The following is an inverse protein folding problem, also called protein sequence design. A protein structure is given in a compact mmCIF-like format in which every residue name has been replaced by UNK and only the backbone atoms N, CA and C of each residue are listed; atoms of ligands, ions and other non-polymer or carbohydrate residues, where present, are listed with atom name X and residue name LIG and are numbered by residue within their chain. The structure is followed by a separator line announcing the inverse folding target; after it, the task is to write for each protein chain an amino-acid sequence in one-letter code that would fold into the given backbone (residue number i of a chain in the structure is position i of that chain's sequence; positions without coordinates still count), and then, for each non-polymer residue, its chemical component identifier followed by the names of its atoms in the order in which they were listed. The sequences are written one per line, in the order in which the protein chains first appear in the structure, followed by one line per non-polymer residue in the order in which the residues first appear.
data_IF_936671275260
#
_entry.id   IF_936671275260
#
_cell.length_a   1.000
_cell.length_b   1.000
_cell.length_c   1.000
_cell.angle_alpha   90.00
_cell.angle_beta   90.00
_cell.angle_gamma   90.00
#
_symmetry.space_group_name_H-M   'P 1'
#
loop_
_entity.id
_entity.type
_entity.pdbx_description
1 polymer ?
#
# COMPACT_ATOMS: atom_id res chain seq x y z
N UNK A 1 7.17 -19.05 -5.94
CA UNK A 1 6.69 -17.87 -4.46
C UNK A 1 5.42 -17.97 -4.73
N UNK A 2 4.95 -17.86 -3.05
CA UNK A 2 3.64 -17.72 -2.52
C UNK A 2 3.18 -16.41 -3.25
N UNK A 3 1.92 -16.13 -3.77
CA UNK A 3 1.21 -15.05 -3.89
C UNK A 3 0.95 -14.27 -2.88
N UNK A 4 0.93 -13.47 -2.65
CA UNK A 4 -0.02 -12.29 -1.28
C UNK A 4 -1.49 -12.70 -1.84
N UNK A 5 -2.03 -12.60 -0.79
CA UNK A 5 -3.56 -13.15 -0.66
C UNK A 5 -4.35 -12.36 0.88
N UNK A 6 -5.41 -11.37 0.20
CA UNK A 6 -6.44 -10.59 0.94
C UNK A 6 -6.82 -11.58 2.51
N UNK A 7 -6.56 -11.25 3.55
CA UNK A 7 -6.68 -11.70 4.61
C UNK A 7 -7.55 -10.78 5.36
N UNK A 8 -8.90 -11.07 6.03
CA UNK A 8 -9.96 -10.35 6.62
C UNK A 8 -9.25 -10.83 8.67
N UNK A 9 -9.32 -9.94 9.16
CA UNK A 9 -8.65 -10.31 10.71
C UNK A 9 -9.32 -9.45 11.52
N UNK A 10 -9.92 -10.08 12.65
CA UNK A 10 -10.16 -9.57 14.02
C UNK A 10 -9.31 -9.56 15.27
N UNK A 11 -8.84 -8.35 15.38
CA UNK A 11 -8.02 -8.60 16.41
C UNK A 11 -8.49 -8.11 18.20
N UNK A 12 -7.23 -7.56 19.10
CA UNK A 12 -7.86 -7.00 20.81
C UNK A 12 -6.64 -6.20 20.41
N UNK A 13 -6.80 -4.69 20.67
CA UNK A 13 -5.86 -3.85 21.33
C UNK A 13 -4.96 -4.04 22.46
N UNK A 14 -3.75 -3.29 22.83
CA UNK A 14 -3.42 -3.60 24.42
C UNK A 14 -4.63 -3.36 25.11
N UNK A 15 -5.44 -2.61 25.43
CA UNK A 15 -6.56 -2.05 26.38
C UNK A 15 -7.76 -2.67 25.89
N UNK A 16 -7.86 -3.52 25.17
CA UNK A 16 -8.52 -5.25 24.89
C UNK A 16 -9.76 -4.66 24.28
N UNK A 17 -9.69 -3.09 23.32
CA UNK A 17 -10.29 -3.02 22.33
C UNK A 17 -10.63 -3.46 21.21
N UNK A 18 -11.89 -3.96 20.39
CA UNK A 18 -11.77 -4.61 19.06
C UNK A 18 -12.03 -4.42 18.18
N UNK A 19 -10.88 -4.69 17.22
CA UNK A 19 -9.99 -3.80 15.86
C UNK A 19 -10.66 -4.74 14.79
N UNK A 20 -10.83 -4.43 14.16
CA UNK A 20 -11.01 -5.56 12.69
C UNK A 20 -10.65 -4.54 11.30
N UNK A 21 -10.22 -5.38 10.04
CA UNK A 21 -9.56 -4.98 9.27
C UNK A 21 -9.16 -6.11 8.45
N UNK A 22 -8.46 -5.90 6.89
CA UNK A 22 -7.72 -6.27 5.97
C UNK A 22 -6.26 -6.57 5.77
N UNK A 23 -5.55 -6.90 5.53
CA UNK A 23 -4.45 -7.32 5.18
C UNK A 23 -3.77 -7.96 4.29
N UNK A 24 -2.60 -7.74 3.30
CA UNK A 24 -2.32 -8.66 2.22
C UNK A 24 -1.17 -9.64 2.90
N UNK A 25 -1.32 -11.05 2.75
CA UNK A 25 0.14 -11.67 3.54
C UNK A 25 0.29 -12.99 2.38
N UNK A 26 1.29 -13.89 2.61
CA UNK A 26 1.47 -15.02 1.81
C UNK A 26 0.84 -16.14 2.18
N UNK A 27 0.60 -16.09 3.65
CA UNK A 27 0.07 -17.04 4.45
C UNK A 27 -0.28 -16.45 5.62
N UNK A 28 -1.08 -17.66 6.61
CA UNK A 28 -1.81 -16.98 7.81
C UNK A 28 -0.70 -16.71 8.68
N UNK A 29 0.76 -17.45 8.92
CA UNK A 29 1.56 -17.10 10.01
C UNK A 29 2.46 -16.08 9.31
N UNK A 30 2.59 -15.66 8.28
CA UNK A 30 3.05 -13.75 7.97
C UNK A 30 1.92 -13.03 8.41
N UNK A 31 0.74 -13.22 7.77
CA UNK A 31 -0.53 -12.19 8.73
C UNK A 31 -0.71 -11.83 9.92
N UNK A 32 -0.43 -13.00 10.69
CA UNK A 32 -0.53 -13.19 12.53
C UNK A 32 1.27 -12.55 12.89
N UNK A 33 1.88 -12.68 12.07
CA UNK A 33 3.01 -11.93 12.52
C UNK A 33 3.07 -10.22 12.36
N UNK A 34 2.20 -10.00 11.39
CA UNK A 34 2.14 -8.74 10.92
C UNK A 34 1.47 -7.72 12.04
N UNK A 35 -0.07 -9.10 12.44
CA UNK A 35 -1.00 -8.12 13.26
C UNK A 35 0.08 -8.01 14.85
N UNK A 36 0.75 -9.11 15.01
CA UNK A 36 1.60 -8.94 16.22
C UNK A 36 2.51 -7.34 16.02
N UNK A 37 2.97 -7.19 15.10
CA UNK A 37 3.93 -6.15 15.36
C UNK A 37 3.14 -4.82 15.32
N UNK A 38 2.00 -4.71 14.94
CA UNK A 38 1.01 -4.17 15.28
C UNK A 38 0.24 -4.11 16.54
N UNK A 39 1.10 -4.39 17.36
CA UNK A 39 0.84 -4.18 18.71
C UNK A 39 -0.91 -5.06 19.16
N UNK A 40 -1.45 -5.60 18.12
CA UNK A 40 -2.68 -6.27 17.94
C UNK A 40 -2.62 -8.04 18.60
N UNK A 41 -3.56 -8.06 19.21
CA UNK A 41 -3.91 -9.87 19.33
C UNK A 41 -5.07 -10.26 18.35
N UNK A 42 -3.96 -11.32 17.64
CA UNK A 42 -5.18 -11.97 16.21
C UNK A 42 -6.20 -12.38 17.30
N UNK A 43 -7.29 -12.55 17.12
CA UNK A 43 -8.57 -13.34 17.62
C UNK A 43 -9.04 -14.22 15.94
N UNK A 44 -9.32 -13.61 15.12
CA UNK A 44 -9.61 -14.92 13.95
C UNK A 44 -8.68 -13.78 13.02
N UNK A 45 -8.93 -14.88 11.58
CA UNK A 45 -7.74 -14.94 10.53
C UNK A 45 -9.09 -15.59 9.36
N UNK A 46 -9.17 -15.12 7.95
CA UNK A 46 -10.10 -15.39 7.38
C UNK A 46 -9.59 -15.05 5.89
N UNK A 47 -9.03 -16.04 5.51
CA UNK A 47 -8.85 -15.77 4.20
C UNK A 47 -9.65 -15.73 3.00
N UNK A 48 -9.93 -14.44 2.18
CA UNK A 48 -10.58 -13.87 1.42
C UNK A 48 -10.88 -14.35 0.42
N UNK A 49 -11.80 -15.10 -0.59
CA UNK A 49 -11.42 -16.35 -1.39
C UNK A 49 -11.97 -15.60 -2.63
N UNK A 50 -12.26 -14.44 -2.74
CA UNK A 50 -12.23 -13.29 -4.03
C UNK A 50 -11.15 -13.24 -4.64
N UNK A 51 -11.16 -13.23 -6.14
CA UNK A 51 -9.65 -12.70 -6.86
C UNK A 51 -10.05 -11.61 -6.92
N UNK A 52 -8.99 -10.37 -6.57
CA UNK A 52 -9.04 -8.98 -6.69
C UNK A 52 -8.49 -8.27 -8.19
N UNK A 53 -9.44 -8.28 -8.88
CA UNK A 53 -8.74 -7.63 -9.91
C UNK A 53 -8.28 -5.92 -10.06
N UNK A 54 -6.82 -5.77 -10.34
CA UNK A 54 -6.15 -4.28 -10.05
C UNK A 54 -6.72 -3.88 -11.14
N UNK A 55 -6.88 -2.45 -11.39
CA UNK A 55 -7.36 -1.62 -12.22
C UNK A 55 -6.68 -0.59 -12.12
N UNK A 56 -6.30 -0.30 -13.37
CA UNK A 56 -4.58 1.13 -13.86
C UNK A 56 -5.42 2.26 -12.65
N UNK A 57 -6.43 2.19 -13.51
CA UNK A 57 -6.96 4.18 -12.74
C UNK A 57 -6.64 3.83 -11.65
N UNK A 58 -6.76 3.00 -10.72
CA UNK A 58 -6.74 3.34 -9.28
C UNK A 58 -5.06 3.51 -9.29
N UNK A 59 -4.42 3.03 -9.29
CA UNK A 59 -3.00 3.56 -9.61
C UNK A 59 -2.97 4.67 -10.05
N UNK A 60 -2.86 4.90 -11.17
CA UNK A 60 -2.67 6.23 -11.66
C UNK A 60 -3.30 8.08 -10.71
N UNK A 61 -4.11 7.05 -10.11
CA UNK A 61 -5.27 8.26 -9.03
C UNK A 61 -4.32 8.13 -7.71
N UNK A 62 -4.08 7.20 -7.08
CA UNK A 62 -2.95 7.00 -6.06
C UNK A 62 -1.39 7.95 -6.75
N UNK A 63 -1.51 7.80 -7.62
CA UNK A 63 0.35 8.65 -7.95
C UNK A 63 -0.14 10.21 -7.61
N UNK A 64 -1.67 10.53 -8.40
CA UNK A 64 -1.87 11.92 -8.66
C UNK A 64 -2.27 12.32 -6.97
N UNK A 65 -2.84 11.59 -6.38
CA UNK A 65 -2.66 12.45 -4.69
C UNK A 65 -1.74 12.03 -3.87
N UNK A 66 -0.52 11.28 -4.19
CA UNK A 66 0.75 10.98 -3.46
C UNK A 66 0.98 12.88 -4.09
N UNK A 67 1.24 13.27 -4.94
CA UNK A 67 1.85 14.15 -5.87
C UNK A 67 1.13 15.81 -4.89
N UNK A 68 0.33 15.53 -4.80
CA UNK A 68 -0.59 16.78 -4.30
C UNK A 68 -0.29 16.73 -2.49
N UNK A 69 -0.17 15.92 -2.36
CA UNK A 69 -0.03 15.58 -0.65
C UNK A 69 1.89 15.71 -0.64
N UNK A 70 2.38 15.42 -1.33
CA UNK A 70 3.49 15.78 -1.30
C UNK A 70 4.19 17.35 -1.55
N UNK A 71 3.50 17.73 -2.59
CA UNK A 71 3.44 19.13 -2.70
C UNK A 71 3.09 19.80 -1.18
N UNK A 72 1.95 19.77 -0.82
CA UNK A 72 1.72 20.11 0.38
C UNK A 72 3.02 20.38 1.87
N UNK A 73 3.70 19.52 1.41
CA UNK A 73 4.92 19.14 2.49
C UNK A 73 4.37 18.12 3.68
N UNK A 74 3.56 17.00 2.97
CA UNK A 74 3.68 15.79 3.69
C UNK A 74 4.66 14.64 3.52
N UNK A 75 5.22 14.21 4.51
CA UNK A 75 5.78 12.67 4.44
C UNK A 75 5.34 12.27 3.48
N UNK A 76 6.48 11.13 2.78
CA UNK A 76 5.73 9.94 2.19
C UNK A 76 4.63 8.82 2.69
N UNK A 77 5.34 8.60 3.80
CA UNK A 77 4.50 7.24 4.80
C UNK A 77 3.55 8.01 5.62
N UNK A 78 3.15 9.36 5.83
CA UNK A 78 2.11 9.86 5.83
C UNK A 78 0.90 9.84 5.58
N UNK A 79 1.21 10.60 4.11
CA UNK A 79 0.62 10.37 2.92
C UNK A 79 0.20 9.31 2.53
N UNK A 80 0.66 8.39 2.42
CA UNK A 80 0.37 6.74 2.42
C UNK A 80 -0.76 6.09 2.90
N UNK A 81 -0.62 7.04 4.42
CA UNK A 81 -1.67 6.42 5.72
C UNK A 81 -2.89 6.84 5.29
N UNK A 82 -2.85 8.32 5.01
CA UNK A 82 -3.98 8.76 4.58
C UNK A 82 -5.16 8.47 3.73
N UNK A 83 -3.92 7.87 2.29
CA UNK A 83 -4.78 7.50 1.23
C UNK A 83 -5.24 6.03 1.66
N UNK A 84 -4.89 5.19 2.51
CA UNK A 84 -4.89 3.83 2.98
C UNK A 84 -6.47 3.84 3.80
N UNK A 85 -6.55 4.98 4.55
CA UNK A 85 -7.68 5.25 5.69
C UNK A 85 -8.83 6.07 4.80
N UNK A 86 -8.72 6.37 3.82
CA UNK A 86 -9.57 7.04 2.98
C UNK A 86 -10.03 6.25 1.83
N UNK A 87 -9.27 5.20 0.94
CA UNK A 87 -9.97 4.24 0.15
C UNK A 87 -10.98 3.78 0.16
N UNK A 88 -11.61 4.18 -0.70
CA UNK A 88 -13.39 2.71 -0.77
C UNK A 88 -13.35 1.19 -0.81
N UNK A 89 -12.37 1.33 -1.59
CA UNK A 89 -12.07 -0.54 -1.97
C UNK A 89 -11.01 -1.03 -0.96
N UNK A 90 -11.46 -1.79 -0.31
CA UNK A 90 -10.71 -2.45 1.08
C UNK A 90 -9.33 -3.36 0.23
N UNK A 91 -9.06 -4.13 -0.69
CA UNK A 91 -7.90 -4.30 -1.32
C UNK A 91 -6.80 -3.35 -1.50
N UNK A 92 -7.26 -2.19 -1.67
CA UNK A 92 -6.34 -0.70 -1.97
C UNK A 92 -6.06 -0.41 -0.64
N UNK A 93 -6.74 -0.50 0.13
CA UNK A 93 -6.57 -0.04 1.96
C UNK A 93 -5.56 -0.91 2.84
N UNK A 94 -5.89 -2.36 2.56
CA UNK A 94 -4.76 -3.16 2.62
C UNK A 94 -3.11 -2.85 2.28
N UNK A 95 -3.43 -2.50 0.49
CA UNK A 95 -2.17 -2.30 -0.44
C UNK A 95 -1.01 -1.52 0.14
N UNK A 96 -2.09 -0.25 0.62
CA UNK A 96 -1.96 1.07 1.05
C UNK A 96 -1.03 1.20 2.34
N UNK A 97 -1.45 0.13 3.50
CA UNK A 97 -1.32 0.06 4.43
C UNK A 97 -0.13 -0.04 4.56
N UNK A 98 0.11 -1.26 3.85
CA UNK A 98 1.26 -2.39 3.55
C UNK A 98 2.02 -1.47 3.33
N UNK A 99 2.21 -0.61 2.51
CA UNK A 99 3.43 0.34 1.44
C UNK A 99 3.98 1.08 2.43
N UNK A 100 2.75 1.57 3.43
CA UNK A 100 3.07 2.88 4.96
C UNK A 100 3.92 2.09 5.64
N UNK A 101 3.38 0.97 5.89
CA UNK A 101 3.99 -0.08 7.13
C UNK A 101 5.74 0.05 6.94
N UNK A 102 6.42 -0.57 5.78
CA UNK A 102 7.15 -1.08 5.12
C UNK A 102 7.73 0.78 5.10
N UNK A 103 7.82 1.75 4.71
CA UNK A 103 8.29 2.72 4.81
C UNK A 103 8.60 3.20 6.28
N UNK A 104 7.56 2.96 7.02
CA UNK A 104 8.15 3.05 8.35
C UNK A 104 9.04 2.17 9.08
N UNK A 105 9.33 1.24 8.06
CA UNK A 105 10.29 0.09 8.95
C UNK A 105 11.55 0.88 8.27
N UNK A 106 11.60 1.52 6.71
CA UNK A 106 13.10 2.23 6.87
C UNK A 106 13.30 1.85 5.05
N UNK A 107 12.43 1.35 4.11
CA UNK A 107 12.34 0.66 3.39
C UNK A 107 12.04 1.37 2.06
N UNK A 108 12.60 1.40 1.06
CA UNK A 108 12.70 2.70 0.04
C UNK A 108 10.83 2.36 -0.35
N UNK A 109 10.78 3.51 -1.04
CA UNK A 109 9.27 3.24 -2.08
C UNK A 109 9.50 2.44 -2.71
N UNK A 110 10.25 2.37 -3.46
CA UNK A 110 10.48 1.96 -5.16
C UNK A 110 10.62 0.20 -4.89
N UNK A 111 10.85 -0.20 -3.70
CA UNK A 111 11.40 -1.84 -3.38
C UNK A 111 10.09 -2.34 -3.02
N UNK A 112 9.21 -1.27 -1.90
CA UNK A 112 7.96 -1.34 -1.87
C UNK A 112 6.91 -1.91 -2.72
N UNK A 113 6.89 -1.20 -4.17
CA UNK A 113 6.26 -1.21 -5.00
C UNK A 113 6.52 -2.56 -5.88
N UNK A 114 7.62 -2.88 -5.77
CA UNK A 114 8.32 -4.25 -6.53
C UNK A 114 7.35 -5.28 -5.92
N UNK A 115 7.24 -5.38 -4.87
CA UNK A 115 6.30 -6.66 -4.06
C UNK A 115 4.72 -6.99 -4.87
N UNK A 116 4.14 -5.55 -5.77
CA UNK A 116 2.93 -5.60 -6.11
C UNK A 116 3.18 -5.80 -7.45
N UNK A 117 3.86 -6.69 -8.27
CA UNK A 117 4.02 -6.26 -9.90
C UNK A 117 2.61 -6.34 -10.99
N UNK A 118 1.23 -6.97 -10.00
CA UNK A 118 0.48 -7.19 -10.26
C UNK A 118 -0.07 -5.32 -10.75
N UNK A 119 0.51 -4.35 -9.69
CA UNK A 119 -0.80 -3.29 -9.69
C UNK A 119 0.41 -2.42 -10.50
N UNK A 120 1.62 -2.38 -9.94
CA UNK A 120 2.65 -1.44 -10.32
C UNK A 120 3.99 -2.09 -11.51
N UNK A 121 4.18 -1.40 -12.52
CA UNK A 121 4.79 -2.10 -13.35
C UNK A 121 6.42 -1.61 -13.37
N UNK A 122 7.15 -2.43 -14.15
CA UNK A 122 8.48 -2.00 -14.39
C UNK A 122 8.67 -0.45 -14.40
N UNK A 123 8.08 -0.11 -15.15
CA UNK A 123 8.25 1.77 -15.44
C UNK A 123 7.69 2.22 -14.54
N UNK A 124 6.99 2.27 -13.15
CA UNK A 124 6.24 2.77 -12.39
C UNK A 124 7.14 2.67 -11.08
N UNK A 125 8.22 1.40 -11.09
CA UNK A 125 9.25 1.20 -9.85
C UNK A 125 10.07 2.23 -10.46
N UNK A 126 10.88 2.13 -11.69
CA UNK A 126 11.88 2.48 -12.23
C UNK A 126 11.61 4.35 -12.27
N UNK A 127 10.65 4.65 -12.23
CA UNK A 127 10.37 6.44 -12.04
C UNK A 127 10.52 6.35 -10.90
N UNK A 128 10.19 5.81 -9.96
CA UNK A 128 10.20 6.18 -8.36
C UNK A 128 11.54 6.12 -8.05
N UNK A 129 11.97 5.35 -8.57
CA UNK A 129 13.17 5.05 -8.49
C UNK A 129 14.35 6.39 -8.34
N UNK A 130 13.75 6.60 -9.27
CA UNK A 130 14.75 7.45 -10.02
C UNK A 130 14.25 8.77 -9.12
N UNK A 131 13.20 9.29 -8.94
CA UNK A 131 12.87 10.26 -8.19
C UNK A 131 13.49 10.09 -6.57
N UNK A 132 13.49 9.32 -5.80
CA UNK A 132 14.02 8.57 -5.06
C UNK A 132 15.51 9.07 -4.93
N UNK A 133 16.38 9.21 -5.91
CA UNK A 133 17.61 9.54 -6.16
C UNK A 133 18.04 10.96 -5.84
N UNK A 134 16.96 11.48 -6.78
CA UNK A 134 17.54 12.49 -7.82
C UNK A 134 16.63 13.64 -6.19
N UNK A 135 15.88 13.53 -5.48
CA UNK A 135 14.94 14.10 -4.38
C UNK A 135 14.12 14.56 -5.20
N UNK A 136 13.12 14.35 -6.18
CA UNK A 136 12.45 14.88 -7.39
C UNK A 136 10.87 14.16 -7.19
N UNK A 137 10.62 13.10 -6.11
CA UNK A 137 9.81 12.41 -5.78
C UNK A 137 8.14 12.86 -6.45
N UNK A 138 8.08 13.81 -5.89
CA UNK A 138 6.84 14.60 -6.16
C UNK A 138 6.37 15.02 -7.70
N UNK A 139 7.38 15.58 -8.31
CA UNK A 139 7.45 15.26 -9.84
C UNK A 139 7.08 13.99 -10.44
N UNK A 140 8.43 12.77 -10.03
CA UNK A 140 7.62 11.79 -10.64
C UNK A 140 6.28 11.41 -10.87
N UNK A 141 5.62 11.31 -9.40
CA UNK A 141 4.56 10.94 -9.21
C UNK A 141 3.66 11.56 -9.85
N UNK A 142 3.75 12.60 -10.38
CA UNK A 142 2.68 13.66 -11.07
C UNK A 142 2.99 13.46 -12.26
N UNK A 143 4.11 12.93 -13.33
CA UNK A 143 3.92 12.06 -14.37
C UNK A 143 3.60 11.07 -14.05
N UNK A 144 3.87 10.23 -13.73
CA UNK A 144 2.80 8.92 -13.35
C UNK A 144 1.40 9.12 -13.92
N UNK A 145 0.82 10.33 -12.97
CA UNK A 145 -0.41 10.37 -13.07
C UNK A 145 -0.89 10.75 -14.56
N UNK A 146 0.13 11.53 -14.98
CA UNK A 146 -0.39 11.81 -16.30
C UNK A 146 -0.60 11.14 -17.31
N UNK A 147 0.20 9.88 -17.18
CA UNK A 147 0.60 8.58 -18.33
C UNK A 147 -0.85 7.82 -18.57
N UNK A 148 -1.44 7.83 -17.39
CA UNK A 148 -2.57 7.61 -17.61
C UNK A 148 -3.88 8.41 -18.98
N UNK A 149 -3.77 9.65 -19.24
CA UNK A 149 -3.89 10.09 -19.73
C UNK A 149 -3.71 10.44 -21.16
N UNK A 150 -2.53 9.88 -21.19
CA UNK A 150 -1.79 9.53 -22.70
C UNK A 150 -1.94 8.14 -23.25
N UNK A 151 -2.52 7.05 -22.75
CA UNK A 151 -3.01 5.99 -22.60
C UNK A 151 -4.26 5.54 -23.10
N UNK A 152 -4.93 6.54 -22.69
CA UNK A 152 -6.69 6.04 -23.05
C UNK A 152 -7.38 6.07 -24.21
#
# INVERSE_FOLDING_TARGET
MAANQLWRWRALTKEGEPRSGTLWATDRNAAFTRLMRSDLHPLALTRCAQRHRWRPHHCYEMFRQLATLLQAGLTLSHSLQMLAEQHPLKPWQALLQSIADELSEGSPFSESLKKWPAVFSPLHVSMVKTGELTGKLEECCRQLAQQQKAQQ
#
